data_IF_277045266083
#
_entry.id   IF_277045266083
#
_cell.length_a   1.000
_cell.length_b   1.000
_cell.length_c   1.000
_cell.angle_alpha   90.00
_cell.angle_beta   90.00
_cell.angle_gamma   90.00
#
_symmetry.space_group_name_H-M   'P 1'
#
loop_
_entity.id
_entity.type
_entity.pdbx_description
1 polymer ?
#
# COMPACT_ATOMS: atom_id res chain seq x y z
N UNK A 1 -2.38 17.34 12.04
CA UNK A 1 -2.91 16.01 11.40
C UNK A 1 -1.19 15.72 11.97
N UNK A 2 -1.15 14.72 13.22
CA UNK A 2 0.03 13.72 13.04
C UNK A 2 0.16 12.76 12.17
N UNK A 3 1.20 12.02 11.90
CA UNK A 3 1.65 10.66 11.03
C UNK A 3 0.09 9.43 11.76
N UNK A 4 -0.21 9.47 13.23
CA UNK A 4 -0.88 8.66 13.50
C UNK A 4 -2.50 8.68 12.81
N UNK A 5 -2.80 10.11 13.06
CA UNK A 5 -3.67 10.79 12.42
C UNK A 5 -4.09 10.78 10.88
N UNK A 6 -3.17 10.83 10.24
CA UNK A 6 -3.05 10.23 9.01
C UNK A 6 -3.07 8.86 8.46
N UNK A 7 -2.34 7.73 9.38
CA UNK A 7 -2.64 6.56 8.81
C UNK A 7 -4.04 6.22 9.31
N UNK A 8 -4.50 6.54 10.43
CA UNK A 8 -6.37 6.31 10.65
C UNK A 8 -7.17 7.10 9.81
N UNK A 9 -6.92 7.97 9.01
CA UNK A 9 -7.89 8.55 8.37
C UNK A 9 -7.65 8.06 7.12
N UNK A 10 -6.41 7.18 6.61
CA UNK A 10 -6.21 6.60 5.62
C UNK A 10 -6.86 4.69 5.76
N UNK A 11 -6.55 4.45 7.17
CA UNK A 11 -7.30 3.22 7.35
C UNK A 11 -8.70 3.19 7.03
N UNK A 12 -9.50 4.12 7.88
CA UNK A 12 -10.86 4.04 7.56
C UNK A 12 -11.77 4.65 6.23
N UNK A 13 -10.88 5.49 5.32
CA UNK A 13 -10.76 5.93 4.28
C UNK A 13 -11.40 4.27 3.53
N UNK A 14 -10.43 3.30 3.64
CA UNK A 14 -10.27 1.82 2.96
C UNK A 14 -10.98 0.93 3.68
N UNK A 15 -11.56 1.17 5.04
CA UNK A 15 -12.84 0.25 5.45
C UNK A 15 -13.92 0.60 5.43
N UNK A 16 -14.42 1.86 5.20
CA UNK A 16 -15.95 2.11 4.78
C UNK A 16 -15.77 2.85 3.24
N UNK A 17 -14.74 1.61 2.01
CA UNK A 17 -14.56 1.94 0.74
C UNK A 17 -14.75 3.76 0.41
N UNK A 18 -13.90 4.51 0.49
CA UNK A 18 -14.55 5.30 0.49
C UNK A 18 -13.51 6.21 -0.75
N UNK A 19 -14.53 6.79 -1.52
CA UNK A 19 -14.04 7.12 -3.54
C UNK A 19 -12.56 8.40 -3.21
N UNK A 20 -13.02 9.84 -2.65
CA UNK A 20 -12.63 11.01 -2.54
C UNK A 20 -11.85 11.21 -0.95
N UNK A 21 -11.36 11.97 -1.29
CA UNK A 21 -10.90 12.57 -0.46
C UNK A 21 -11.94 13.71 0.37
N UNK A 22 -12.64 14.43 -0.70
CA UNK A 22 -14.18 14.86 0.14
C UNK A 22 -14.91 14.32 1.07
N UNK A 23 -15.46 13.28 0.53
CA UNK A 23 -16.01 11.72 1.23
C UNK A 23 -15.56 12.23 2.59
N UNK A 24 -14.05 11.70 2.52
CA UNK A 24 -13.53 11.37 3.65
C UNK A 24 -13.67 12.62 4.91
N UNK A 25 -13.25 13.56 3.80
CA UNK A 25 -12.97 14.78 5.14
C UNK A 25 -14.42 15.09 6.14
N UNK A 26 -15.75 14.72 4.86
CA UNK A 26 -17.20 15.17 5.24
C UNK A 26 -17.00 13.76 6.57
N UNK A 27 -16.86 12.70 6.33
CA UNK A 27 -16.54 11.46 7.39
C UNK A 27 -16.37 12.33 8.71
N UNK A 28 -15.27 12.49 8.79
CA UNK A 28 -14.26 13.05 9.89
C UNK A 28 -15.03 13.97 10.63
N UNK A 29 -15.43 15.04 9.78
CA UNK A 29 -16.36 16.71 10.19
C UNK A 29 -18.13 15.79 10.70
N UNK A 30 -18.51 14.69 10.26
CA UNK A 30 -19.93 14.40 10.57
C UNK A 30 -20.54 12.90 11.14
N UNK A 31 -19.40 12.38 11.43
CA UNK A 31 -19.46 11.58 11.89
C UNK A 31 -18.89 11.30 13.49
N UNK A 32 -19.53 11.00 14.10
CA UNK A 32 -19.42 11.15 15.91
C UNK A 32 -18.37 10.26 16.15
N UNK A 33 -17.91 8.67 15.46
CA UNK A 33 -17.05 7.82 16.04
C UNK A 33 -15.88 8.77 15.10
N UNK A 34 -16.20 8.67 13.71
CA UNK A 34 -14.73 9.15 12.84
C UNK A 34 -14.27 10.44 13.77
N UNK A 35 -15.49 11.62 14.04
CA UNK A 35 -14.75 12.96 14.71
C UNK A 35 -14.12 13.37 16.37
N UNK A 36 -14.65 11.80 17.03
CA UNK A 36 -13.58 11.96 18.23
C UNK A 36 -12.64 11.10 17.74
N UNK A 37 -12.34 10.17 17.40
CA UNK A 37 -11.96 9.17 17.54
C UNK A 37 -10.49 8.80 16.24
N UNK A 38 -10.64 9.62 15.29
CA UNK A 38 -9.88 9.03 14.11
C UNK A 38 -9.32 10.85 13.34
N UNK A 39 -10.31 11.72 13.40
CA UNK A 39 -10.12 13.42 12.98
C UNK A 39 -8.82 13.48 14.07
N UNK A 40 -8.23 14.83 13.50
CA UNK A 40 -7.15 15.55 13.70
C UNK A 40 -7.73 16.20 15.33
N UNK A 41 -7.02 16.71 16.50
CA UNK A 41 -7.82 17.07 16.96
C UNK A 41 -8.02 18.91 16.52
N UNK A 42 -9.34 19.66 16.87
CA UNK A 42 -9.50 20.67 16.23
C UNK A 42 -10.26 20.14 14.78
N UNK A 43 -10.37 19.30 13.82
CA UNK A 43 -10.66 19.15 12.98
C UNK A 43 -9.62 19.02 11.30
N UNK A 44 -9.87 18.77 10.56
CA UNK A 44 -8.74 18.85 9.62
C UNK A 44 -9.66 19.95 8.00
N UNK A 45 -9.25 20.90 7.63
CA UNK A 45 -9.61 21.53 6.06
C UNK A 45 -9.06 20.55 5.00
N UNK A 46 -9.92 20.32 3.77
CA UNK A 46 -9.56 19.30 2.60
C UNK A 46 -8.51 19.90 2.32
N UNK A 47 -8.17 21.12 2.04
CA UNK A 47 -6.44 21.46 2.01
C UNK A 47 -5.07 21.11 2.71
N UNK A 48 -6.05 21.06 4.12
CA UNK A 48 -4.30 20.68 4.76
C UNK A 48 -4.64 19.43 4.65
N UNK A 49 -5.11 18.72 4.44
CA UNK A 49 -5.44 16.84 4.45
C UNK A 49 -4.91 16.47 3.51
N UNK A 50 -5.10 17.59 2.08
CA UNK A 50 -4.93 17.04 0.54
C UNK A 50 -3.06 17.44 0.37
N UNK A 51 -2.96 18.79 1.09
CA UNK A 51 -1.28 18.78 1.22
C UNK A 51 -0.32 17.83 2.31
N UNK A 52 -0.73 17.28 3.51
CA UNK A 52 -0.39 16.22 3.99
C UNK A 52 -0.14 15.12 3.52
N UNK A 53 -1.14 14.70 2.75
CA UNK A 53 -1.29 13.14 2.13
C UNK A 53 0.16 13.33 1.04
N UNK A 54 0.16 14.75 0.05
CA UNK A 54 1.53 14.93 -0.91
C UNK A 54 2.30 14.77 -0.65
N UNK A 55 2.68 15.39 0.92
CA UNK A 55 4.05 15.26 1.27
C UNK A 55 4.87 14.60 2.38
N UNK A 56 3.93 14.03 2.88
CA UNK A 56 4.22 13.09 4.26
C UNK A 56 3.94 11.67 4.18
N UNK A 57 4.36 10.85 5.05
CA UNK A 57 4.23 9.50 5.50
C UNK A 57 4.72 8.69 5.08
N UNK A 58 5.57 8.63 3.61
CA UNK A 58 5.90 7.20 2.45
C UNK A 58 6.66 6.35 3.48
N UNK A 59 7.79 7.44 3.94
CA UNK A 59 9.46 6.39 5.19
C UNK A 59 8.04 5.82 6.09
N UNK A 60 7.16 6.50 6.66
CA UNK A 60 6.73 5.99 7.90
C UNK A 60 5.63 4.75 7.28
N UNK A 61 4.93 4.76 6.45
CA UNK A 61 3.98 3.65 5.85
C UNK A 61 4.52 2.53 5.69
N UNK A 62 5.83 2.98 5.02
CA UNK A 62 6.87 1.91 4.33
C UNK A 62 7.27 0.66 5.96
N UNK A 63 7.69 1.60 6.77
CA UNK A 63 8.58 1.14 7.95
C UNK A 63 7.39 0.65 9.03
N UNK A 64 6.33 0.72 8.72
CA UNK A 64 4.68 -0.06 9.18
C UNK A 64 4.23 -0.78 8.60
N UNK A 65 4.24 -0.97 7.10
CA UNK A 65 3.97 -2.19 6.22
C UNK A 65 4.96 -3.33 7.10
N UNK A 66 6.28 -3.13 6.95
CA UNK A 66 7.67 -4.16 6.87
C UNK A 66 7.21 -4.46 8.34
N UNK A 67 7.03 -3.95 9.78
CA UNK A 67 6.97 -4.24 10.99
C UNK A 67 5.58 -5.43 11.24
N UNK A 68 4.60 -4.90 10.48
CA UNK A 68 3.07 -5.47 10.28
C UNK A 68 3.73 -6.66 9.58
N UNK A 69 4.13 -6.70 8.47
CA UNK A 69 4.81 -7.93 7.99
C UNK A 69 5.56 -8.88 8.38
N UNK A 70 6.51 -8.36 9.35
CA UNK A 70 7.20 -9.25 10.46
C UNK A 70 6.45 -10.24 11.54
N UNK A 71 5.70 -9.16 12.02
CA UNK A 71 4.60 -9.41 12.90
C UNK A 71 3.42 -10.34 12.66
N UNK A 72 2.93 -10.03 11.55
CA UNK A 72 2.17 -11.68 10.87
C UNK A 72 2.85 -12.40 10.21
N UNK A 73 4.08 -12.54 9.77
CA UNK A 73 4.59 -13.55 9.23
C UNK A 73 5.31 -14.73 10.51
N UNK A 74 5.09 -13.74 11.75
CA UNK A 74 5.87 -14.62 13.27
C UNK A 74 4.67 -15.63 13.74
N UNK A 75 3.72 -14.40 13.71
CA UNK A 75 2.19 -15.39 14.22
C UNK A 75 1.72 -16.51 13.37
N UNK A 76 1.46 -15.91 11.87
CA UNK A 76 0.76 -17.28 11.06
C UNK A 76 0.82 -18.00 10.90
N UNK A 77 0.61 -19.34 10.71
CA UNK A 77 0.68 -20.80 10.38
C UNK A 77 1.51 -20.89 8.85
N UNK A 78 2.07 -21.66 8.65
CA UNK A 78 2.48 -21.97 6.99
C UNK A 78 1.79 -22.83 7.03
N UNK A 79 0.98 -23.12 5.70
CA UNK A 79 -0.47 -24.00 5.29
C UNK A 79 0.48 -24.90 4.43
N UNK A 80 1.66 -24.44 3.69
CA UNK A 80 2.18 -25.55 2.74
C UNK A 80 4.04 -25.28 3.02
N UNK A 81 4.36 -25.64 4.60
CA UNK A 81 5.63 -26.00 4.50
C UNK A 81 6.62 -27.08 3.88
N UNK A 82 6.07 -28.02 3.36
CA UNK A 82 6.46 -29.22 2.84
C UNK A 82 6.78 -28.51 1.24
N UNK A 83 6.29 -27.61 0.95
CA UNK A 83 6.68 -27.49 -0.29
C UNK A 83 8.03 -26.09 -0.76
N UNK A 84 8.31 -25.91 0.97
CA UNK A 84 9.18 -24.59 1.07
C UNK A 84 8.78 -23.67 1.25
N UNK A 85 9.45 -22.59 0.72
CA UNK A 85 9.02 -21.05 1.13
C UNK A 85 8.98 -20.58 -0.26
N UNK A 86 7.33 -20.05 -0.45
CA UNK A 86 7.38 -19.99 -2.08
C UNK A 86 6.86 -18.56 -2.04
N UNK A 87 6.90 -17.31 -2.77
CA UNK A 87 6.82 -16.18 -3.36
C UNK A 87 6.25 -16.33 -4.58
N UNK A 88 4.65 -15.85 -4.60
CA UNK A 88 4.29 -15.47 -5.75
C UNK A 88 4.54 -14.07 -6.58
N UNK A 89 4.68 -13.86 -7.62
CA UNK A 89 5.43 -12.61 -8.34
C UNK A 89 4.74 -12.05 -9.24
N UNK A 90 3.72 -11.48 -9.01
CA UNK A 90 2.50 -10.96 -9.79
C UNK A 90 3.10 -8.82 -10.07
N UNK A 91 2.74 -8.65 -11.74
CA UNK A 91 2.79 -7.45 -11.48
C UNK A 91 1.67 -6.32 -11.83
N UNK A 92 1.13 -5.80 -11.04
CA UNK A 92 -0.63 -5.47 -11.70
C UNK A 92 -0.44 -3.68 -11.83
N UNK A 93 -0.77 -3.19 -13.07
CA UNK A 93 -1.13 -1.96 -13.32
C UNK A 93 -1.64 -1.24 -12.41
N UNK A 94 -1.07 0.40 -11.58
CA UNK A 94 -2.01 1.02 -11.00
C UNK A 94 -2.09 2.21 -11.72
N UNK A 95 -3.26 2.79 -11.47
CA UNK A 95 -3.92 4.11 -12.48
C UNK A 95 -2.71 5.13 -11.38
N UNK A 96 -2.27 5.99 -12.43
CA UNK A 96 -1.15 7.32 -12.14
C UNK A 96 -2.39 8.67 -11.80
N UNK A 97 -1.73 9.59 -10.77
CA UNK A 97 -2.17 10.67 -10.86
C UNK A 97 -1.42 11.50 -11.99
N UNK A 98 -1.52 12.60 -11.95
CA UNK A 98 -1.13 13.73 -12.94
C UNK A 98 0.56 13.79 -12.59
N UNK A 99 0.72 13.91 -11.36
CA UNK A 99 2.18 14.62 -10.82
C UNK A 99 2.80 13.24 -10.68
N UNK A 100 2.47 11.71 -10.71
CA UNK A 100 3.34 10.87 -11.24
C UNK A 100 4.04 11.22 -12.45
N UNK A 101 4.60 11.80 -13.29
CA UNK A 101 5.47 12.11 -14.49
C UNK A 101 6.31 10.91 -14.79
N UNK A 102 6.44 10.06 -13.80
CA UNK A 102 7.53 8.98 -14.07
C UNK A 102 6.61 8.27 -14.84
N UNK A 103 5.50 8.05 -14.30
CA UNK A 103 4.67 6.66 -14.87
C UNK A 103 4.71 6.56 -16.11
N UNK A 104 5.61 6.15 -17.03
CA UNK A 104 5.23 5.35 -18.22
C UNK A 104 3.78 4.96 -19.08
N UNK A 105 3.65 5.50 -20.23
CA UNK A 105 2.36 5.56 -20.56
C UNK A 105 1.94 4.27 -21.49
N UNK A 106 0.73 3.56 -20.82
CA UNK A 106 0.14 1.87 -21.71
C UNK A 106 -1.15 2.57 -22.70
N UNK A 107 -0.96 2.61 -23.37
CA UNK A 107 -2.65 3.35 -24.61
C UNK A 107 -3.47 3.67 -24.15
N UNK A 108 -3.08 4.84 -23.60
CA UNK A 108 -3.86 6.48 -23.31
C UNK A 108 -3.71 6.48 -21.89
N UNK A 109 -3.57 6.09 -20.98
CA UNK A 109 -3.11 6.77 -19.59
C UNK A 109 -2.05 6.39 -19.03
N UNK A 110 -1.61 7.27 -18.00
CA UNK A 110 -0.41 7.26 -17.37
C UNK A 110 -0.26 6.27 -16.45
N UNK A 111 0.25 4.81 -16.52
CA UNK A 111 0.14 3.90 -15.31
C UNK A 111 1.36 3.63 -14.98
N UNK A 112 1.37 3.30 -13.20
CA UNK A 112 2.69 2.72 -12.58
C UNK A 112 2.13 1.08 -12.33
N UNK A 113 3.56 0.59 -12.63
CA UNK A 113 3.54 -1.23 -12.23
C UNK A 113 3.75 -1.57 -11.00
N UNK A 114 3.08 -2.23 -9.91
CA UNK A 114 3.13 -2.64 -8.96
C UNK A 114 3.59 -3.99 -9.08
N UNK A 115 5.31 -4.20 -8.61
CA UNK A 115 5.31 -5.92 -8.10
C UNK A 115 4.92 -5.69 -7.19
N UNK A 116 4.28 -7.17 -6.90
CA UNK A 116 3.66 -7.95 -5.01
C UNK A 116 4.90 -8.96 -4.96
N UNK A 117 5.36 -9.62 -4.18
CA UNK A 117 5.66 -10.22 -3.45
C UNK A 117 4.66 -11.02 -2.75
N UNK A 118 4.30 -11.91 -3.03
CA UNK A 118 2.84 -12.51 -2.09
C UNK A 118 3.88 -14.22 -1.38
N UNK A 119 3.73 -14.11 -0.24
CA UNK A 119 4.22 -15.32 0.73
C UNK A 119 2.76 -16.18 0.44
N UNK A 120 3.20 -17.37 -0.36
CA UNK A 120 1.91 -17.99 -0.18
C UNK A 120 1.42 -19.15 0.83
N UNK A 121 3.18 -19.63 1.61
CA UNK A 121 2.92 -20.28 2.72
C UNK A 121 1.75 -19.86 3.99
N UNK A 122 1.82 -18.28 3.65
CA UNK A 122 0.90 -17.51 5.35
C UNK A 122 0.29 -17.09 4.43
N UNK A 123 -0.25 -16.43 3.08
CA UNK A 123 -1.56 -15.58 2.50
C UNK A 123 -1.22 -14.55 2.71
N UNK A 124 -0.02 -14.03 2.96
CA UNK A 124 0.06 -12.29 2.98
C UNK A 124 1.30 -11.83 2.24
N UNK A 125 1.21 -10.31 1.79
CA UNK A 125 1.88 -9.48 1.15
C UNK A 125 3.75 -9.58 1.75
N UNK A 126 4.75 -10.05 1.41
CA UNK A 126 6.07 -9.65 1.56
C UNK A 126 6.91 -8.11 1.12
N UNK A 127 6.69 -8.33 0.21
CA UNK A 127 7.58 -7.22 -0.12
C UNK A 127 6.69 -6.50 -1.89
N UNK A 128 7.01 -5.17 -2.04
CA UNK A 128 6.48 -3.63 -3.02
C UNK A 128 7.35 -3.08 -3.57
N UNK A 129 7.40 -3.44 -5.34
CA UNK A 129 8.38 -1.94 -6.00
C UNK A 129 7.00 -1.84 -6.79
N UNK A 130 7.50 -0.43 -6.52
CA UNK A 130 6.28 0.59 -7.56
C UNK A 130 7.91 0.88 -8.72
N UNK A 131 7.23 0.91 -10.02
CA UNK A 131 7.90 0.95 -11.52
C UNK A 131 7.22 1.66 -12.32
N UNK A 132 7.64 2.29 -13.69
CA UNK A 132 7.34 2.97 -14.67
C UNK A 132 6.29 1.28 -15.04
N UNK A 133 5.11 2.01 -15.81
CA UNK A 133 4.07 1.10 -16.59
C UNK A 133 4.40 0.18 -17.32
N UNK A 134 5.81 0.21 -18.00
CA UNK A 134 6.40 -0.63 -18.98
C UNK A 134 7.38 -1.82 -18.23
N UNK A 135 8.07 -1.54 -17.04
CA UNK A 135 9.08 -2.49 -16.55
C UNK A 135 8.56 -4.22 -16.60
N UNK A 136 9.19 -4.57 -16.71
CA UNK A 136 9.17 -6.41 -16.78
C UNK A 136 9.39 -6.54 -15.23
N UNK A 137 8.65 -7.74 -14.71
CA UNK A 137 9.22 -8.12 -13.36
C UNK A 137 10.33 -8.63 -12.96
N UNK A 138 10.79 -9.32 -14.05
CA UNK A 138 12.06 -10.33 -14.10
C UNK A 138 13.29 -9.54 -13.61
N UNK A 139 13.58 -8.30 -13.53
CA UNK A 139 14.47 -7.55 -12.64
C UNK A 139 15.01 -7.13 -11.57
N UNK A 140 12.84 -7.11 -10.99
CA UNK A 140 12.78 -7.13 -9.37
C UNK A 140 12.68 -8.44 -8.90
N UNK A 141 12.55 -9.47 -9.15
CA UNK A 141 12.65 -10.91 -9.15
C UNK A 141 13.64 -10.92 -7.83
N UNK A 142 14.44 -10.51 -7.93
CA UNK A 142 16.06 -10.49 -6.99
C UNK A 142 16.19 -9.61 -5.50
N UNK A 143 14.98 -9.10 -5.96
CA UNK A 143 14.62 -7.83 -4.49
C UNK A 143 13.23 -8.41 -4.08
N UNK A 144 12.98 -9.09 -4.78
CA UNK A 144 11.10 -9.64 -4.17
C UNK A 144 11.47 -11.13 -3.49
N UNK A 145 12.35 -12.00 -4.07
CA UNK A 145 12.95 -13.22 -3.43
C UNK A 145 14.48 -12.90 -2.22
N UNK A 146 13.88 -13.67 -1.74
CA UNK A 146 15.07 -13.94 -0.59
C UNK A 146 16.06 -15.06 -0.72
N UNK A 147 17.25 -15.26 -0.31
CA UNK A 147 18.00 -16.58 -0.12
C UNK A 147 17.21 -17.94 0.22
N UNK A 148 17.05 -18.87 -0.78
CA UNK A 148 16.01 -19.67 -0.07
C UNK A 148 14.58 -19.82 -0.05
N UNK A 149 14.29 -18.87 -0.87
CA UNK A 149 12.80 -19.02 -1.20
C UNK A 149 13.16 -19.31 -2.54
N UNK A 150 11.71 -20.02 -3.12
CA UNK A 150 11.11 -20.10 -5.06
C UNK A 150 10.11 -19.28 -4.81
N UNK A 151 10.98 -18.29 -6.11
CA UNK A 151 9.29 -17.34 -7.02
C UNK A 151 9.08 -18.16 -8.13
N UNK A 152 7.29 -18.00 -7.49
CA UNK A 152 6.78 -18.33 -8.73
C UNK A 152 6.09 -17.66 -9.34
N UNK A 153 6.79 -17.17 -10.89
CA UNK A 153 6.12 -16.34 -11.55
C UNK A 153 5.48 -16.63 -13.00
N UNK A 154 4.99 -16.58 -14.14
CA UNK A 154 4.54 -16.81 -15.01
C UNK A 154 5.66 -16.21 -16.57
#
# INVERSE_FOLDING_TARGET
>A
MTFEDQLNALILFHLEEHTSARHLVQTLEEDDFARHHIAPEGGISRSSFSEAINERGLEQFMAVFEQLQKQAGALLPKTHAQLGELISIDGSLIDSVLSMDWADYCSGAKKAKRHLGFNINQGIPQKLFLTDGKSDERPFVHNLIEPGQTGIMD
#
